data_IF_471929821356
#
_entry.id   IF_471929821356
#
_cell.length_a   1.000
_cell.length_b   1.000
_cell.length_c   1.000
_cell.angle_alpha   90.00
_cell.angle_beta   90.00
_cell.angle_gamma   90.00
#
_symmetry.space_group_name_H-M   'P 1'
#
loop_
_entity.id
_entity.type
_entity.pdbx_description
1 polymer ?
#
# COMPACT_ATOMS: atom_id res chain seq x y z
N UNK A 1 8.82 -3.18 -11.68
CA UNK A 1 7.29 -3.16 -12.89
C UNK A 1 7.38 -3.36 -14.23
N UNK A 2 6.41 -3.58 -15.08
CA UNK A 2 6.56 -3.49 -16.02
C UNK A 2 5.39 -2.60 -17.22
N UNK A 3 5.85 -2.00 -18.64
CA UNK A 3 4.61 -1.07 -19.40
C UNK A 3 4.73 -2.60 -20.60
N UNK A 4 3.60 -1.98 -20.91
CA UNK A 4 3.04 -3.35 -21.58
C UNK A 4 1.85 -2.85 -22.89
N UNK A 5 1.69 -3.51 -23.80
CA UNK A 5 0.52 -2.64 -24.26
C UNK A 5 -0.86 -2.67 -23.96
N UNK A 6 -0.62 -4.21 -23.08
CA UNK A 6 -2.18 -4.33 -22.59
C UNK A 6 -2.24 -4.15 -20.65
N UNK A 7 -1.43 -3.20 -20.38
CA UNK A 7 -1.26 -2.64 -19.04
C UNK A 7 0.27 -2.09 -18.56
N UNK A 8 -0.62 -2.20 -17.41
CA UNK A 8 1.32 -2.15 -16.54
C UNK A 8 1.03 -2.77 -14.95
N UNK A 9 2.01 -3.02 -14.74
CA UNK A 9 1.88 -3.99 -13.21
C UNK A 9 3.04 -3.18 -12.16
N UNK A 10 2.69 -2.77 -11.08
CA UNK A 10 3.33 -2.70 -10.20
C UNK A 10 4.34 -4.07 -9.13
N UNK A 11 4.95 -4.66 -9.19
CA UNK A 11 5.68 -5.74 -8.38
C UNK A 11 6.99 -5.80 -8.01
N UNK A 12 6.86 -5.54 -6.92
CA UNK A 12 8.40 -5.28 -6.10
C UNK A 12 8.75 -6.68 -4.71
N UNK A 13 9.50 -7.10 -5.06
CA UNK A 13 10.31 -7.92 -4.35
C UNK A 13 11.78 -7.65 -3.82
N UNK A 14 11.81 -7.61 -2.21
CA UNK A 14 12.94 -7.68 -1.72
C UNK A 14 14.22 -8.70 -1.26
N UNK A 15 15.15 -8.65 -1.87
CA UNK A 15 16.03 -9.69 -2.42
C UNK A 15 17.27 -8.85 -1.15
N UNK A 16 17.97 -10.19 -0.13
CA UNK A 16 19.43 -9.66 0.69
C UNK A 16 20.55 -10.30 -0.49
N UNK A 17 21.31 -9.19 -0.66
CA UNK A 17 22.46 -9.27 -1.90
C UNK A 17 23.81 -9.53 -1.27
N UNK A 18 23.42 -9.73 0.67
CA UNK A 18 24.73 -9.75 0.92
C UNK A 18 24.32 -10.27 3.51
N UNK A 19 24.76 -10.14 4.19
CA UNK A 19 24.35 -9.87 5.21
C UNK A 19 23.39 -8.76 5.65
N UNK A 20 22.64 -9.38 6.08
CA UNK A 20 21.43 -8.37 6.91
C UNK A 20 21.87 -8.17 7.96
N UNK A 21 21.58 -6.69 9.01
CA UNK A 21 21.57 -6.57 10.16
C UNK A 21 20.50 -7.12 10.67
N UNK A 22 20.35 -7.26 11.82
CA UNK A 22 18.93 -7.79 12.87
C UNK A 22 17.63 -6.62 12.68
N UNK A 23 17.72 -5.51 12.57
CA UNK A 23 17.19 -4.47 12.70
C UNK A 23 15.96 -4.21 11.67
N UNK A 24 17.03 -4.59 10.00
CA UNK A 24 16.56 -4.86 8.77
C UNK A 24 15.58 -5.64 8.52
N UNK A 25 16.28 -6.92 9.41
CA UNK A 25 15.01 -8.25 9.51
C UNK A 25 13.58 -7.33 9.64
N UNK A 26 14.04 -7.22 11.25
CA UNK A 26 12.02 -6.43 11.89
C UNK A 26 12.42 -5.44 11.31
N UNK A 27 12.40 -4.63 10.51
CA UNK A 27 11.49 -3.59 9.81
C UNK A 27 11.38 -3.88 8.72
N UNK A 28 11.54 -5.11 8.10
CA UNK A 28 11.36 -5.81 6.69
C UNK A 28 9.99 -6.40 7.55
N UNK A 29 9.77 -7.44 8.48
CA UNK A 29 8.70 -8.12 8.72
C UNK A 29 7.77 -7.68 9.46
N UNK A 30 8.19 -5.99 10.07
CA UNK A 30 7.21 -5.08 10.27
C UNK A 30 6.21 -4.73 9.09
N UNK A 31 7.30 -4.48 7.69
CA UNK A 31 6.56 -3.45 6.35
C UNK A 31 5.55 -5.11 6.43
N UNK A 32 5.84 -6.47 5.96
CA UNK A 32 5.49 -6.93 5.68
C UNK A 32 4.04 -7.43 6.15
N UNK A 33 3.98 -7.68 7.69
CA UNK A 33 3.18 -7.62 8.60
C UNK A 33 1.79 -6.84 8.25
N UNK A 34 2.55 -4.94 7.96
CA UNK A 34 1.36 -4.16 7.69
C UNK A 34 0.64 -4.45 6.48
N UNK A 35 1.48 -4.91 5.47
CA UNK A 35 1.11 -5.32 3.57
C UNK A 35 -0.18 -6.23 3.80
N UNK A 36 0.12 -7.43 4.97
CA UNK A 36 -0.79 -8.49 4.81
C UNK A 36 -2.34 -8.13 5.61
N UNK A 37 -2.04 -7.25 6.52
CA UNK A 37 -3.00 -7.08 7.34
C UNK A 37 -3.78 -5.97 6.91
N UNK A 38 -3.18 -4.86 5.91
CA UNK A 38 -4.27 -4.32 4.83
C UNK A 38 -4.85 -4.92 3.89
N UNK A 39 -3.88 -6.24 3.61
CA UNK A 39 -4.88 -7.10 2.26
C UNK A 39 -5.71 -7.91 2.69
N UNK A 40 -5.47 -8.09 4.39
CA UNK A 40 -6.67 -9.16 4.59
C UNK A 40 -7.70 -8.29 5.30
N UNK A 41 -7.95 -7.03 5.03
CA UNK A 41 -8.81 -6.29 5.62
C UNK A 41 -10.44 -6.28 5.40
N UNK A 42 -11.52 -6.57 6.21
CA UNK A 42 -12.88 -6.61 5.50
C UNK A 42 -13.24 -4.66 5.63
N UNK A 43 -13.75 -4.60 4.63
CA UNK A 43 -14.42 -2.80 4.81
C UNK A 43 -15.71 -2.69 4.36
N UNK A 44 -16.54 -1.54 4.90
CA UNK A 44 -17.98 -1.32 4.22
C UNK A 44 -17.32 -0.58 3.41
N UNK A 45 -19.01 -0.48 2.36
CA UNK A 45 -18.90 0.02 1.13
C UNK A 45 -18.67 1.46 1.24
N UNK A 46 -17.89 2.15 0.83
CA UNK A 46 -17.95 3.62 0.92
C UNK A 46 -16.65 3.94 1.44
N UNK A 47 -16.20 3.06 2.42
CA UNK A 47 -14.44 3.24 3.01
C UNK A 47 -14.00 3.93 1.91
N UNK A 48 -12.84 4.92 2.12
CA UNK A 48 -11.19 5.04 0.94
C UNK A 48 -10.16 4.62 1.71
N UNK A 49 -9.45 4.68 0.94
CA UNK A 49 -7.99 4.14 0.84
C UNK A 49 -7.16 4.83 2.39
N UNK A 50 -7.80 6.17 2.90
CA UNK A 50 -7.74 7.33 4.06
C UNK A 50 -8.18 6.60 5.21
N UNK A 51 -9.33 5.73 5.18
CA UNK A 51 -9.52 4.80 6.32
C UNK A 51 -8.79 3.93 6.71
N UNK A 52 -8.56 2.99 5.64
CA UNK A 52 -7.85 2.13 6.03
C UNK A 52 -6.10 1.63 6.20
N UNK A 53 -5.60 2.93 5.84
CA UNK A 53 -3.97 3.67 5.94
C UNK A 53 -3.57 3.34 7.15
N UNK A 54 -4.49 3.18 8.45
CA UNK A 54 -4.00 3.16 9.72
C UNK A 54 -3.82 1.87 10.31
N UNK A 55 -4.56 1.09 9.66
CA UNK A 55 -4.52 -0.48 9.92
C UNK A 55 -3.11 -0.82 9.25
N UNK A 56 -2.42 -0.93 8.60
CA UNK A 56 -1.24 -0.87 7.93
C UNK A 56 0.05 -0.30 8.85
N UNK A 57 -0.28 1.04 8.93
CA UNK A 57 0.32 1.95 10.06
C UNK A 57 0.66 1.63 11.39
N UNK A 58 -0.68 0.95 12.22
CA UNK A 58 -0.58 0.63 13.39
C UNK A 58 0.37 -0.61 13.53
N UNK A 59 0.72 -1.62 12.65
CA UNK A 59 1.96 -2.17 12.90
C UNK A 59 2.83 -1.80 13.17
N UNK A 60 3.05 -0.57 12.58
CA UNK A 60 4.72 -0.08 13.14
C UNK A 60 4.71 1.15 14.33
N UNK A 61 3.53 1.38 14.16
CA UNK A 61 3.34 2.47 15.42
C UNK A 61 3.07 1.81 16.84
N UNK A 62 2.95 0.55 17.46
CA UNK A 62 3.72 -0.11 18.04
C UNK A 62 4.78 -0.42 18.60
N UNK A 63 5.48 -0.71 17.65
CA UNK A 63 6.94 -0.40 17.86
C UNK A 63 7.29 0.98 17.50
N UNK A 64 6.86 2.09 17.62
CA UNK A 64 7.30 3.87 17.72
C UNK A 64 8.16 4.30 16.65
N UNK A 65 7.91 3.40 15.24
CA UNK A 65 8.37 3.69 14.23
C UNK A 65 7.44 4.11 13.22
N UNK A 66 7.05 4.61 11.93
CA UNK A 66 6.65 4.71 11.04
C UNK A 66 7.01 4.99 9.59
N UNK A 67 6.34 5.30 8.72
CA UNK A 67 6.82 5.61 6.91
C UNK A 67 6.35 6.67 6.80
N UNK A 68 7.15 7.69 5.99
CA UNK A 68 6.64 8.95 5.49
C UNK A 68 6.31 8.96 3.96
N UNK A 69 5.74 8.02 3.31
CA UNK A 69 5.21 7.95 2.07
C UNK A 69 3.85 7.37 2.73
N UNK A 70 2.91 7.41 1.36
CA UNK A 70 2.23 6.43 1.09
C UNK A 70 1.72 5.01 1.22
N UNK A 71 0.64 4.72 1.60
CA UNK A 71 0.75 2.90 2.22
C UNK A 71 0.37 2.38 0.54
N UNK A 72 -0.30 3.03 0.11
CA UNK A 72 -0.08 2.12 -1.41
C UNK A 72 -1.20 3.05 -2.09
N UNK A 73 -1.65 2.88 -3.50
CA UNK A 73 -1.71 3.49 -4.82
C UNK A 73 -2.62 2.86 -5.64
N UNK A 74 -3.40 3.29 -6.01
CA UNK A 74 -3.84 2.71 -8.04
C UNK A 74 -2.99 2.44 -8.89
N UNK A 75 -3.08 1.75 -9.93
CA UNK A 75 -2.27 0.93 -10.93
C UNK A 75 -2.93 1.37 -12.05
N UNK A 76 -2.06 2.40 -12.45
CA UNK A 76 -2.91 2.89 -14.22
C UNK A 76 -2.41 1.79 -14.76
N UNK A 77 -2.97 1.98 -16.07
CA UNK A 77 -3.31 1.10 -17.19
C UNK A 77 -2.42 1.48 -18.66
N UNK A 78 -1.86 3.05 -18.60
CA UNK A 78 -0.50 3.25 -19.28
C UNK A 78 -0.18 4.29 -18.74
N UNK A 79 1.47 3.96 -19.02
CA UNK A 79 2.68 5.22 -18.48
C UNK A 79 3.14 5.34 -17.02
N UNK A 80 1.34 5.31 -16.15
CA UNK A 80 1.35 6.23 -14.85
C UNK A 80 1.35 4.85 -14.56
N UNK A 81 2.19 4.52 -13.07
CA UNK A 81 2.29 3.02 -12.03
C UNK A 81 1.81 3.83 -11.01
N UNK A 82 1.82 5.13 -11.02
CA UNK A 82 0.75 5.59 -9.56
C UNK A 82 -0.39 6.43 -10.23
N UNK A 83 -1.66 5.68 -10.21
CA UNK A 83 -2.28 6.27 -10.84
C UNK A 83 -4.12 6.71 -10.00
N UNK A 84 -4.46 7.57 -9.71
CA UNK A 84 -5.81 7.81 -9.23
C UNK A 84 -6.63 7.02 -9.64
N UNK A 85 -8.15 7.15 -9.03
CA UNK A 85 -8.35 7.48 -8.00
C UNK A 85 -8.29 6.87 -6.64
N UNK A 86 -7.29 5.48 -6.34
CA UNK A 86 -7.30 4.89 -5.12
C UNK A 86 -5.89 5.78 -4.72
N UNK A 87 -6.09 5.93 -3.07
CA UNK A 87 -4.77 6.41 -2.17
C UNK A 87 -5.10 5.85 -1.46
N UNK A 88 -4.15 5.23 -0.41
CA UNK A 88 -3.75 5.15 0.74
C UNK A 88 -2.76 5.53 1.24
N UNK A 89 -3.24 6.67 2.38
CA UNK A 89 -2.56 7.57 2.93
C UNK A 89 -3.10 8.45 4.37
N UNK A 90 -2.55 8.54 5.43
CA UNK A 90 -3.09 8.52 6.42
C UNK A 90 -2.95 9.98 6.65
N UNK A 91 -2.68 11.22 5.94
CA UNK A 91 -2.76 12.74 6.12
C UNK A 91 -3.79 12.86 4.78
N UNK A 92 -4.93 13.50 4.70
CA UNK A 92 -5.60 14.40 3.80
C UNK A 92 -5.10 14.75 2.31
N UNK A 93 -5.93 14.49 1.67
CA UNK A 93 -5.02 14.60 0.33
C UNK A 93 -6.26 16.11 -0.24
N UNK A 94 -5.16 16.99 -0.77
CA UNK A 94 -5.84 18.12 -1.62
C UNK A 94 -6.56 17.81 -2.66
N UNK A 95 -6.95 16.41 -3.16
CA UNK A 95 -7.70 16.13 -4.38
C UNK A 95 -8.82 14.94 -3.51
N UNK A 96 -10.42 15.26 -4.45
CA UNK A 96 -11.10 14.29 -4.25
C UNK A 96 -10.65 12.91 -3.52
N UNK A 97 -11.05 12.71 -2.82
CA UNK A 97 -10.84 10.62 -2.21
C UNK A 97 -11.74 10.37 -2.75
N UNK A 98 -11.70 9.26 -3.51
CA UNK A 98 -13.04 8.24 -3.72
C UNK A 98 -13.28 7.23 -2.77
N UNK A 99 -14.52 6.85 -2.69
CA UNK A 99 -14.80 5.51 -1.96
C UNK A 99 -14.33 4.04 -3.07
N UNK A 100 -13.44 3.18 -2.13
CA UNK A 100 -12.90 1.85 -2.39
C UNK A 100 -14.48 1.08 -3.37
N UNK A 101 -13.82 0.73 -4.58
CA UNK A 101 -15.31 0.34 -5.19
C UNK A 101 -14.68 -1.36 -5.68
N UNK A 102 -15.52 -2.00 -5.55
CA UNK A 102 -15.21 -3.75 -6.18
C UNK A 102 -14.25 -3.88 -7.65
N UNK A 103 -14.58 -3.15 -8.47
CA UNK A 103 -13.78 -2.93 -9.77
C UNK A 103 -12.63 -2.61 -9.39
N UNK A 104 -12.28 -1.92 -8.51
CA UNK A 104 -10.26 -1.40 -8.70
C UNK A 104 -10.24 -2.43 -7.70
N UNK A 105 -10.21 -3.63 -7.53
CA UNK A 105 -9.62 -5.14 -7.58
C UNK A 105 -9.13 -5.61 -6.51
N UNK A 106 -8.56 -4.99 -5.49
CA UNK A 106 -7.62 -4.73 -4.78
C UNK A 106 -7.81 -5.44 -3.23
N UNK A 107 -9.08 -5.55 -2.72
CA UNK A 107 -9.90 -6.29 -1.54
C UNK A 107 -10.54 -6.79 -1.84
N UNK A 108 -10.52 -8.40 -1.01
CA UNK A 108 -11.64 -9.39 -1.34
C UNK A 108 -12.56 -8.55 0.25
#
# INVERSE_FOLDING_TARGET
GGHYLEGTTDITRTVALGDVAQEQKEHFTLVARAMLRLADTVFLHGCTGSNLDCIAREVLWKERINFNHGTGHGVGYLLNVHEGPVNFRWKESSYPVQPLEKKYGYFR
#
